data_IF_282181518610
#
_entry.id   IF_282181518610
#
_cell.length_a   1.000
_cell.length_b   1.000
_cell.length_c   1.000
_cell.angle_alpha   90.00
_cell.angle_beta   90.00
_cell.angle_gamma   90.00
#
_symmetry.space_group_name_H-M   'P 1'
#
loop_
_entity.id
_entity.type
_entity.pdbx_description
1 polymer ?
#
# COMPACT_ATOMS: atom_id res chain seq x y z
N UNK A 1 -10.71 -1.88 16.30
CA UNK A 1 -11.53 -1.20 17.18
C UNK A 1 -10.59 0.29 17.38
N UNK A 2 -11.68 1.21 17.95
CA UNK A 2 -10.99 2.62 18.08
C UNK A 2 -10.63 3.00 19.94
N UNK A 3 -10.93 2.01 20.58
CA UNK A 3 -10.46 1.72 22.23
C UNK A 3 -9.05 2.53 22.13
N UNK A 4 -8.85 3.52 23.22
CA UNK A 4 -7.61 3.75 23.12
C UNK A 4 -7.15 4.97 22.17
N UNK A 5 -7.81 5.13 21.65
CA UNK A 5 -7.66 6.08 20.19
C UNK A 5 -7.63 7.91 21.46
N UNK A 6 -6.72 8.51 21.23
CA UNK A 6 -6.57 9.82 21.93
C UNK A 6 -6.41 11.33 20.69
N UNK A 7 -7.23 12.18 20.83
CA UNK A 7 -7.23 13.56 19.90
C UNK A 7 -6.62 14.55 21.37
N UNK A 8 -6.02 15.47 20.91
CA UNK A 8 -6.16 17.05 21.67
C UNK A 8 -6.89 17.87 21.05
N UNK A 9 -7.84 18.41 22.45
CA UNK A 9 -8.96 19.71 21.46
C UNK A 9 -8.09 20.84 21.87
N UNK A 10 -8.33 22.00 20.85
CA UNK A 10 -7.67 22.78 20.55
C UNK A 10 -8.91 23.95 19.95
N UNK A 11 -8.38 25.40 20.97
CA UNK A 11 -9.75 26.26 20.83
C UNK A 11 -9.68 26.81 19.45
N UNK A 12 -8.98 26.95 18.27
CA UNK A 12 -9.08 26.96 16.93
C UNK A 12 -10.52 25.45 16.52
N UNK A 13 -10.95 24.72 16.90
CA UNK A 13 -12.02 23.69 16.73
C UNK A 13 -13.05 24.70 17.05
N UNK A 14 -13.37 25.33 17.88
CA UNK A 14 -14.29 25.85 18.39
C UNK A 14 -15.28 25.32 18.91
N UNK A 15 -16.00 25.63 19.67
CA UNK A 15 -17.17 25.26 20.71
C UNK A 15 -17.69 23.62 20.45
N UNK A 16 -17.27 22.41 20.51
CA UNK A 16 -17.43 21.14 20.42
C UNK A 16 -18.34 20.67 21.26
N UNK A 17 -19.29 19.48 21.02
CA UNK A 17 -19.59 18.57 21.56
C UNK A 17 -19.40 17.45 21.64
N UNK A 18 -18.87 16.16 22.87
CA UNK A 18 -18.50 14.76 22.46
C UNK A 18 -19.71 13.78 22.92
N UNK A 19 -19.23 12.56 21.83
CA UNK A 19 -20.01 11.62 22.08
C UNK A 19 -19.73 10.89 23.68
N UNK A 20 -20.78 10.09 24.63
CA UNK A 20 -20.59 9.56 25.94
C UNK A 20 -19.73 8.70 25.75
N UNK A 21 -19.08 8.30 25.11
CA UNK A 21 -18.36 7.35 24.96
C UNK A 21 -16.97 7.98 25.03
N UNK A 22 -16.54 9.04 24.76
CA UNK A 22 -15.30 9.94 24.91
C UNK A 22 -15.05 10.10 26.43
N UNK A 23 -13.78 10.40 26.93
CA UNK A 23 -13.45 10.86 28.17
C UNK A 23 -12.61 11.81 27.71
N UNK A 24 -13.07 12.80 28.31
CA UNK A 24 -12.14 13.97 28.46
C UNK A 24 -11.34 14.01 29.61
N UNK A 25 -10.19 14.44 29.90
CA UNK A 25 -9.08 15.18 30.56
C UNK A 25 -8.69 16.13 30.68
N UNK A 26 -8.65 16.94 31.55
CA UNK A 26 -8.17 18.63 31.89
C UNK A 26 -6.94 17.95 32.90
N UNK A 27 -6.03 18.82 32.16
CA UNK A 27 -4.59 18.78 33.22
C UNK A 27 -4.58 19.88 34.21
N UNK A 28 -4.02 19.96 35.12
CA UNK A 28 -3.32 21.44 35.91
C UNK A 28 -2.42 21.14 35.42
N UNK A 29 -2.19 22.32 34.61
CA UNK A 29 -0.98 23.03 33.41
C UNK A 29 0.42 23.48 33.99
N UNK A 30 -0.31 23.32 35.49
CA UNK A 30 1.67 24.00 36.43
C UNK A 30 2.34 22.49 36.38
N UNK A 31 1.53 21.50 36.76
CA UNK A 31 2.45 20.06 36.47
C UNK A 31 2.48 19.49 35.15
N UNK A 32 1.24 19.40 34.13
CA UNK A 32 1.21 18.58 32.72
C UNK A 32 0.57 19.43 32.03
N UNK A 33 1.63 19.68 30.82
CA UNK A 33 1.25 19.82 29.31
C UNK A 33 0.52 18.87 29.05
N UNK A 34 -1.37 18.86 28.34
CA UNK A 34 -1.50 18.58 27.54
C UNK A 34 -1.30 17.83 26.22
N UNK A 35 -0.23 18.31 25.53
CA UNK A 35 0.57 18.15 24.41
C UNK A 35 1.36 17.18 25.09
N UNK A 36 1.84 16.90 26.12
CA UNK A 36 2.55 16.38 27.02
C UNK A 36 2.25 14.46 27.07
N UNK A 37 0.85 14.99 27.57
CA UNK A 37 0.13 13.51 27.98
C UNK A 37 -0.23 13.16 26.69
N UNK A 38 -0.81 13.89 25.76
CA UNK A 38 -0.96 13.30 24.46
C UNK A 38 -0.10 12.69 23.82
N UNK A 39 1.14 12.83 24.04
CA UNK A 39 2.46 12.37 23.54
C UNK A 39 3.04 11.20 24.28
N UNK A 40 2.70 10.56 25.04
CA UNK A 40 2.21 10.05 26.06
C UNK A 40 1.45 8.30 25.69
N UNK A 41 0.19 9.01 25.03
CA UNK A 41 -0.96 7.72 24.08
C UNK A 41 -0.54 6.83 22.75
N UNK A 42 0.77 7.83 22.73
CA UNK A 42 1.75 7.13 21.41
C UNK A 42 2.57 5.86 21.64
N UNK A 43 3.35 6.01 23.11
CA UNK A 43 4.20 5.21 23.33
C UNK A 43 3.33 3.60 23.65
N UNK A 44 4.50 2.40 24.14
CA UNK A 44 4.91 1.53 23.70
C UNK A 44 3.91 0.84 24.92
N UNK A 45 4.37 1.29 25.99
CA UNK A 45 3.61 1.56 27.47
C UNK A 45 1.71 2.05 27.49
N UNK A 46 1.50 2.59 27.22
CA UNK A 46 0.20 3.25 26.51
C UNK A 46 -0.71 2.06 26.27
N UNK A 47 -0.29 1.60 24.85
CA UNK A 47 -0.99 0.72 23.81
C UNK A 47 -0.81 -0.67 24.66
N UNK A 48 -0.14 -1.15 25.33
CA UNK A 48 0.14 -2.48 26.21
C UNK A 48 -0.87 -2.42 27.14
N UNK A 49 -1.04 -1.11 28.11
CA UNK A 49 -1.66 -0.82 29.50
C UNK A 49 -3.90 -1.13 28.14
N UNK A 50 -4.07 -0.31 27.57
CA UNK A 50 -4.86 -0.12 26.66
C UNK A 50 -5.59 -1.80 26.34
N UNK A 51 -4.48 -2.43 25.43
CA UNK A 51 -4.78 -4.11 25.04
C UNK A 51 -5.29 -4.52 26.58
N UNK A 52 -4.11 -4.62 27.62
CA UNK A 52 -5.07 -4.94 28.54
C UNK A 52 -6.39 -4.94 29.72
N UNK A 53 -6.35 -3.44 29.01
CA UNK A 53 -8.05 -3.25 29.98
C UNK A 53 -9.04 -3.04 29.22
N UNK A 54 -9.10 -3.00 27.65
CA UNK A 54 -10.03 -2.77 26.63
C UNK A 54 -11.00 -3.82 26.57
N UNK A 55 -11.33 -5.35 27.47
CA UNK A 55 -12.16 -6.17 27.58
C UNK A 55 -12.03 -6.84 26.14
N UNK A 56 -12.78 -7.95 26.36
CA UNK A 56 -12.46 -9.31 25.52
C UNK A 56 -14.38 -9.28 25.27
N UNK A 57 -14.70 -8.13 24.84
CA UNK A 57 -16.40 -7.51 24.75
C UNK A 57 -16.31 -7.34 22.88
N UNK A 58 -17.82 -7.45 22.57
CA UNK A 58 -17.58 -7.59 21.10
C UNK A 58 -17.72 -5.93 21.06
N UNK A 59 -17.87 -5.41 22.22
CA UNK A 59 -17.87 -3.83 21.92
C UNK A 59 -16.65 -3.32 23.47
N UNK A 60 -15.31 -3.61 23.02
CA UNK A 60 -14.44 -2.96 24.06
C UNK A 60 -14.51 -1.90 24.57
N UNK A 61 -13.87 -1.60 25.49
CA UNK A 61 -14.38 -0.43 26.13
C UNK A 61 -13.44 0.10 27.41
N UNK A 62 -13.29 1.17 27.73
CA UNK A 62 -12.45 1.43 29.18
C UNK A 62 -13.07 2.64 29.47
N UNK A 63 -13.32 2.31 30.80
CA UNK A 63 -14.35 3.80 31.67
C UNK A 63 -13.15 4.41 32.27
N UNK A 64 -13.85 5.70 32.55
CA UNK A 64 -12.56 6.52 33.22
C UNK A 64 -12.02 6.13 34.62
N UNK A 65 -12.59 5.22 35.62
CA UNK A 65 -12.16 4.59 36.76
C UNK A 65 -10.69 3.59 36.30
N UNK A 66 -11.34 3.18 35.25
CA UNK A 66 -9.85 2.64 34.79
C UNK A 66 -8.64 3.14 34.30
N UNK A 67 -8.79 4.45 33.61
CA UNK A 67 -8.07 5.35 32.82
C UNK A 67 -7.33 6.15 34.03
N UNK A 68 -8.24 6.28 34.80
CA UNK A 68 -7.52 7.30 36.45
C UNK A 68 -6.37 6.13 37.03
N UNK A 69 -6.27 4.89 36.61
CA UNK A 69 -5.35 4.13 37.07
C UNK A 69 -4.18 3.70 36.40
N UNK A 70 -3.86 4.48 34.96
CA UNK A 70 -3.22 4.63 34.04
C UNK A 70 -2.19 5.57 34.52
N UNK A 71 -0.82 5.53 35.05
CA UNK A 71 0.18 6.22 35.53
C UNK A 71 1.30 6.70 34.55
N UNK A 72 1.31 7.66 34.72
CA UNK A 72 2.05 8.70 33.80
C UNK A 72 3.71 9.54 34.23
N UNK A 73 4.45 9.20 33.94
CA UNK A 73 5.58 9.64 34.18
C UNK A 73 5.01 11.86 34.16
N UNK A 74 5.94 11.84 35.01
CA UNK A 74 5.50 13.94 35.26
C UNK A 74 7.01 14.45 35.44
N UNK A 75 8.15 14.71 34.52
CA UNK A 75 9.51 15.19 34.56
C UNK A 75 8.79 16.53 34.44
N UNK A 76 9.93 17.04 34.55
CA UNK A 76 10.07 19.09 35.00
C UNK A 76 9.38 19.74 33.90
N UNK A 77 8.35 20.88 33.71
CA UNK A 77 7.89 21.24 32.22
C UNK A 77 8.58 21.50 31.44
N UNK A 78 9.88 22.09 31.77
CA UNK A 78 11.18 22.54 30.65
C UNK A 78 11.52 20.74 29.56
N UNK A 79 11.21 19.86 30.28
CA UNK A 79 11.55 17.96 29.73
C UNK A 79 10.55 18.16 29.41
N UNK A 80 9.01 18.61 29.82
CA UNK A 80 8.02 18.08 28.91
C UNK A 80 7.80 18.63 27.38
N UNK A 81 8.27 20.03 27.50
CA UNK A 81 8.33 20.82 26.59
C UNK A 81 9.23 20.38 25.31
N UNK A 82 10.51 19.69 25.36
CA UNK A 82 11.63 19.52 24.70
C UNK A 82 11.21 18.18 24.20
N UNK A 83 10.47 16.92 25.11
CA UNK A 83 9.56 16.03 24.41
C UNK A 83 8.53 16.36 23.51
N UNK A 84 7.68 17.56 23.70
CA UNK A 84 6.35 17.53 22.88
C UNK A 84 7.34 18.06 21.54
N UNK A 85 8.24 18.99 21.49
CA UNK A 85 8.96 19.70 20.75
C UNK A 85 9.59 18.54 19.65
N UNK A 86 10.13 18.06 20.34
CA UNK A 86 10.83 16.47 19.19
C UNK A 86 9.81 15.70 18.77
N UNK A 87 9.06 15.33 19.10
CA UNK A 87 7.54 14.75 18.75
C UNK A 87 7.17 15.27 17.88
N UNK A 88 6.90 16.61 18.27
CA UNK A 88 6.37 17.60 16.97
C UNK A 88 6.90 17.89 15.40
N UNK A 89 8.08 17.68 15.65
CA UNK A 89 8.99 17.96 14.31
C UNK A 89 8.81 16.40 13.91
N UNK A 90 8.48 15.26 14.22
CA UNK A 90 8.18 13.73 13.92
C UNK A 90 7.01 13.93 12.70
N UNK A 91 5.87 14.34 13.80
CA UNK A 91 4.53 14.50 13.64
C UNK A 91 4.29 15.38 12.05
N UNK A 92 5.39 16.41 11.85
CA UNK A 92 5.80 17.48 11.06
C UNK A 92 6.08 16.95 9.75
N UNK A 93 7.17 16.39 9.94
CA UNK A 93 7.78 15.28 8.90
C UNK A 93 6.95 14.30 8.44
N UNK A 94 6.73 13.58 9.30
CA UNK A 94 5.23 12.53 8.75
C UNK A 94 4.13 12.88 7.74
N UNK A 95 3.65 14.01 8.08
CA UNK A 95 2.08 14.91 7.69
C UNK A 95 2.97 15.24 6.27
N UNK A 96 4.14 16.03 6.07
CA UNK A 96 5.14 16.55 4.90
C UNK A 96 4.95 15.55 4.19
N UNK A 97 5.53 14.45 4.42
CA UNK A 97 5.94 13.15 3.59
C UNK A 97 4.42 12.71 2.92
N UNK A 98 3.70 12.65 3.74
CA UNK A 98 2.20 12.33 3.60
C UNK A 98 1.28 12.89 1.78
N UNK A 99 1.58 14.13 2.46
CA UNK A 99 0.78 15.21 1.33
C UNK A 99 2.02 14.99 0.05
N UNK A 100 3.52 14.74 -0.03
CA UNK A 100 4.54 14.39 -0.90
C UNK A 100 4.07 13.52 -1.26
N UNK A 101 3.60 12.14 -1.02
CA UNK A 101 3.39 11.26 -1.71
C UNK A 101 1.68 11.32 -2.33
N UNK A 102 0.60 11.86 -1.71
CA UNK A 102 -0.45 12.45 -2.63
C UNK A 102 0.05 13.32 -3.91
N UNK A 103 0.75 14.25 -3.56
CA UNK A 103 1.03 15.15 -4.94
C UNK A 103 2.12 14.28 -5.54
N UNK A 104 3.01 13.43 -5.35
CA UNK A 104 3.80 12.30 -6.64
C UNK A 104 2.18 11.17 -6.88
N UNK A 105 1.78 10.63 -6.75
CA UNK A 105 0.68 10.19 -7.26
C UNK A 105 -0.15 10.74 -8.18
N UNK A 106 -0.36 11.74 -7.82
CA UNK A 106 -1.43 12.46 -8.61
C UNK A 106 -0.22 12.91 -9.87
N UNK A 107 0.90 13.90 -9.72
CA UNK A 107 1.91 13.73 -11.12
C UNK A 107 1.96 12.78 -11.99
N UNK A 108 1.93 11.62 -10.74
CA UNK A 108 2.23 10.54 -11.88
C UNK A 108 0.79 10.10 -12.98
N UNK A 109 -0.33 10.41 -12.16
CA UNK A 109 -1.40 10.45 -13.10
C UNK A 109 -1.26 11.50 -14.01
N UNK A 110 -1.19 12.68 -13.73
CA UNK A 110 -0.98 13.23 -14.77
C UNK A 110 -0.34 12.98 -15.69
N UNK A 111 1.03 12.64 -16.24
CA UNK A 111 1.63 12.33 -16.89
C UNK A 111 1.20 11.57 -17.66
N UNK A 112 0.21 10.53 -17.11
CA UNK A 112 0.11 9.52 -18.04
C UNK A 112 -1.26 9.63 -18.58
N UNK A 113 -2.01 10.00 -18.18
CA UNK A 113 -3.29 10.88 -18.31
C UNK A 113 -3.17 11.86 -19.34
N UNK A 114 -1.87 12.01 -19.41
CA UNK A 114 -1.67 13.79 -20.96
C UNK A 114 -1.22 12.83 -22.41
N UNK A 115 -1.34 11.51 -22.19
CA UNK A 115 -0.73 10.62 -23.11
C UNK A 115 -1.78 10.39 -24.63
N UNK A 116 -1.30 10.88 -25.71
CA UNK A 116 -2.16 11.29 -27.27
C UNK A 116 -2.23 9.41 -27.82
N UNK A 117 -2.30 9.96 -29.26
CA UNK A 117 -2.48 8.46 -30.00
C UNK A 117 -2.39 7.00 -29.31
N UNK A 118 -3.21 6.44 -29.56
CA UNK A 118 -3.53 4.51 -29.22
C UNK A 118 -3.31 3.60 -30.46
N UNK A 119 -2.87 2.73 -29.88
CA UNK A 119 -2.44 1.32 -30.35
C UNK A 119 -2.65 0.17 -29.99
N UNK A 120 -3.79 -0.81 -30.38
CA UNK A 120 -3.96 -2.27 -29.60
C UNK A 120 -2.70 -2.71 -28.91
N UNK A 121 -2.87 -3.34 -27.64
CA UNK A 121 -2.05 -4.23 -26.96
C UNK A 121 -1.43 -5.02 -27.29
N UNK A 122 -2.14 -5.74 -28.71
CA UNK A 122 -1.31 -6.92 -29.17
C UNK A 122 -0.51 -6.74 -30.18
N UNK A 123 -0.58 -5.39 -30.98
CA UNK A 123 0.66 -4.90 -31.82
C UNK A 123 1.94 -5.43 -30.62
N UNK A 124 1.88 -5.01 -29.72
CA UNK A 124 3.35 -4.93 -28.86
C UNK A 124 3.39 -6.13 -27.62
N UNK A 125 2.89 -6.78 -27.32
CA UNK A 125 2.66 -7.64 -26.06
C UNK A 125 1.97 -9.11 -26.86
N UNK A 126 2.76 -9.76 -26.24
CA UNK A 126 2.46 -11.59 -25.87
C UNK A 126 1.58 -11.65 -24.55
N UNK A 127 0.54 -12.39 -24.64
CA UNK A 127 -0.50 -12.88 -23.29
C UNK A 127 -0.57 -14.08 -22.82
N UNK A 128 0.20 -14.48 -21.74
CA UNK A 128 0.23 -16.01 -21.14
C UNK A 128 1.03 -17.00 -22.12
N UNK A 129 2.11 -17.37 -22.86
CA UNK A 129 2.30 -17.57 -23.70
C UNK A 129 2.78 -18.85 -23.10
N UNK A 130 3.46 -18.74 -22.05
CA UNK A 130 3.90 -19.50 -21.25
C UNK A 130 2.97 -20.63 -19.83
N UNK A 131 3.15 -22.43 -19.92
CA UNK A 131 2.37 -22.98 -19.41
C UNK A 131 3.06 -24.02 -18.40
N UNK A 132 3.13 -24.37 -17.29
CA UNK A 132 3.37 -25.50 -16.61
C UNK A 132 2.71 -25.92 -15.64
N UNK A 133 2.38 -27.45 -15.66
CA UNK A 133 2.41 -28.06 -14.54
C UNK A 133 2.83 -28.66 -13.16
N UNK A 134 2.92 -27.66 -12.29
CA UNK A 134 4.03 -28.02 -11.24
C UNK A 134 3.50 -29.12 -10.47
N UNK A 135 2.64 -30.13 -11.01
CA UNK A 135 2.23 -31.63 -10.69
C UNK A 135 3.23 -33.17 -10.86
N UNK A 136 3.24 -32.20 -12.53
CA UNK A 136 4.14 -33.32 -13.22
C UNK A 136 5.37 -32.58 -13.03
N UNK A 137 5.86 -31.89 -13.28
CA UNK A 137 7.26 -30.74 -13.37
C UNK A 137 7.81 -30.80 -11.82
N UNK A 138 7.29 -30.76 -11.24
CA UNK A 138 7.74 -30.95 -9.39
C UNK A 138 7.91 -31.83 -8.62
N UNK A 139 6.88 -32.85 -8.73
CA UNK A 139 6.38 -33.90 -7.52
C UNK A 139 6.31 -33.61 -6.37
N UNK A 140 7.64 -33.86 -5.86
CA UNK A 140 7.69 -33.74 -4.59
C UNK A 140 9.01 -32.62 -4.04
N UNK A 141 9.07 -31.89 -4.70
CA UNK A 141 9.86 -30.01 -5.15
C UNK A 141 8.85 -28.90 -4.52
N UNK A 142 9.36 -28.06 -3.58
CA UNK A 142 8.66 -27.13 -3.31
C UNK A 142 8.86 -26.02 -4.46
N UNK A 143 7.79 -25.26 -5.17
CA UNK A 143 7.82 -23.64 -5.86
C UNK A 143 6.88 -22.85 -5.24
N UNK A 144 7.51 -21.61 -5.56
CA UNK A 144 7.00 -20.49 -5.46
C UNK A 144 4.89 -20.28 -6.26
N UNK A 145 4.15 -20.04 -5.41
CA UNK A 145 2.91 -19.89 -6.21
C UNK A 145 2.31 -18.17 -5.68
N UNK A 146 2.50 -17.74 -6.91
CA UNK A 146 1.66 -16.13 -6.52
C UNK A 146 0.37 -16.39 -7.07
N UNK A 147 -0.31 -16.02 -6.31
CA UNK A 147 -2.07 -16.03 -6.66
C UNK A 147 -2.34 -14.54 -6.56
N UNK A 148 -3.88 -14.42 -6.52
CA UNK A 148 -4.28 -12.95 -6.62
C UNK A 148 -4.42 -12.55 -5.33
N UNK A 149 -4.15 -13.11 -4.16
CA UNK A 149 -3.80 -12.56 -3.01
C UNK A 149 -2.40 -12.18 -2.77
N UNK A 150 -1.69 -12.79 -3.07
CA UNK A 150 -0.13 -12.22 -3.45
C UNK A 150 0.05 -11.19 -3.78
N UNK A 151 -0.41 -10.48 -5.09
CA UNK A 151 -0.34 -9.24 -5.11
C UNK A 151 -1.36 -8.06 -4.72
N UNK A 152 -0.61 -6.74 -4.16
CA UNK A 152 -1.23 -6.20 -3.43
C UNK A 152 -2.27 -5.31 -4.30
N UNK A 153 -3.04 -4.97 -4.04
CA UNK A 153 -4.20 -3.67 -4.51
C UNK A 153 -4.13 -2.70 -4.68
N UNK A 154 -3.32 -2.04 -6.00
CA UNK A 154 -3.27 -0.83 -6.17
C UNK A 154 -1.55 -0.30 -5.47
N UNK A 155 -0.84 -1.03 -5.09
CA UNK A 155 0.42 -0.59 -4.82
C UNK A 155 1.50 -1.31 -5.58
N UNK A 156 1.35 -2.39 -6.60
CA UNK A 156 2.18 -3.27 -7.17
C UNK A 156 3.29 -3.82 -6.36
N UNK A 157 2.76 -4.62 -5.35
CA UNK A 157 3.82 -5.30 -4.83
C UNK A 157 3.77 -6.52 -4.80
N UNK A 158 4.50 -7.45 -5.12
CA UNK A 158 3.88 -9.06 -5.13
C UNK A 158 4.79 -9.63 -3.75
N UNK A 159 3.91 -10.89 -3.34
CA UNK A 159 4.65 -11.66 -1.96
C UNK A 159 5.09 -12.66 -2.96
N UNK A 160 5.94 -13.39 -2.48
CA UNK A 160 6.85 -14.61 -2.83
C UNK A 160 7.07 -15.68 -2.36
N UNK A 161 6.45 -15.33 -0.67
CA UNK A 161 6.05 -16.40 0.38
C UNK A 161 5.44 -17.74 0.12
N UNK A 162 4.80 -17.54 -0.64
CA UNK A 162 3.85 -18.96 -0.32
C UNK A 162 4.78 -20.13 -0.83
N UNK A 163 5.12 -21.04 -0.88
CA UNK A 163 5.65 -22.01 -1.03
C UNK A 163 4.60 -23.50 -0.89
N UNK A 164 4.32 -24.44 -2.33
CA UNK A 164 3.66 -25.47 -2.23
C UNK A 164 4.63 -26.74 -2.87
N UNK A 165 4.33 -27.90 -2.22
CA UNK A 165 4.61 -28.71 -3.11
C UNK A 165 3.70 -29.34 -4.42
N UNK A 166 5.02 -29.52 -5.53
CA UNK A 166 3.95 -29.33 -6.70
C UNK A 166 3.04 -30.50 -6.97
N UNK A 167 3.12 -31.75 -6.15
CA UNK A 167 1.94 -32.97 -6.04
C UNK A 167 0.75 -32.29 -5.22
N UNK A 168 0.53 -31.32 -4.47
CA UNK A 168 -0.56 -29.87 -3.78
C UNK A 168 -0.92 -29.05 -4.48
N UNK A 169 -0.17 -28.53 -5.68
CA UNK A 169 -0.22 -27.59 -6.10
C UNK A 169 -1.77 -27.55 -6.72
N UNK A 170 -2.60 -26.29 -6.68
CA UNK A 170 -3.97 -25.72 -7.05
C UNK A 170 -3.98 -25.73 -8.21
N UNK A 171 -5.34 -26.08 -9.01
CA UNK A 171 -5.32 -26.40 -10.26
C UNK A 171 -5.17 -25.23 -10.93
N UNK A 172 -5.31 -23.98 -10.80
CA UNK A 172 -4.73 -22.65 -11.35
C UNK A 172 -3.67 -22.33 -11.54
N UNK A 173 -2.60 -23.01 -10.68
CA UNK A 173 -1.33 -22.88 -10.43
C UNK A 173 -0.66 -23.56 -11.61
N UNK A 174 -0.56 -22.28 -13.07
CA UNK A 174 -0.36 -22.77 -14.48
C UNK A 174 0.81 -22.03 -15.23
N UNK A 175 0.55 -20.52 -15.08
CA UNK A 175 1.29 -19.35 -15.99
C UNK A 175 2.80 -19.47 -15.44
N UNK A 176 3.59 -19.44 -16.51
CA UNK A 176 4.89 -19.15 -16.23
C UNK A 176 5.14 -17.50 -16.41
N UNK A 177 6.06 -16.97 -15.60
CA UNK A 177 6.36 -15.24 -16.37
C UNK A 177 7.53 -15.73 -16.37
N UNK A 178 7.96 -14.29 -16.72
CA UNK A 178 9.40 -14.17 -17.96
C UNK A 178 9.98 -12.68 -17.23
N UNK A 179 10.67 -12.57 -17.24
CA UNK A 179 11.83 -11.42 -16.82
C UNK A 179 10.90 -10.24 -17.34
N UNK A 180 11.01 -9.16 -16.68
CA UNK A 180 10.39 -7.78 -17.22
C UNK A 180 8.56 -7.71 -18.02
N UNK A 181 7.74 -8.84 -16.96
CA UNK A 181 6.17 -9.45 -17.31
C UNK A 181 5.75 -8.68 -16.44
N UNK A 182 4.55 -7.75 -16.96
CA UNK A 182 3.38 -7.16 -16.57
C UNK A 182 2.22 -8.02 -15.57
N UNK A 183 2.10 -7.79 -14.55
CA UNK A 183 0.93 -9.11 -14.37
C UNK A 183 -0.33 -8.03 -14.27
N UNK A 184 -1.85 -8.64 -14.59
CA UNK A 184 -2.53 -7.87 -14.60
C UNK A 184 -3.83 -8.86 -13.76
N UNK A 185 -4.51 -8.95 -12.70
CA UNK A 185 -5.52 -9.67 -12.26
C UNK A 185 -6.71 -9.36 -13.66
N UNK A 186 -7.06 -10.60 -13.95
CA UNK A 186 -8.40 -10.37 -14.88
C UNK A 186 -9.44 -10.57 -13.91
N UNK A 187 -9.67 -10.85 -12.53
CA UNK A 187 -10.45 -10.99 -11.56
C UNK A 187 -10.63 -9.38 -10.69
N UNK A 188 -11.85 -8.77 -11.06
CA UNK A 188 -11.85 -7.41 -10.44
C UNK A 188 -10.93 -6.67 -10.80
N UNK A 189 -10.80 -6.31 -11.96
CA UNK A 189 -9.39 -5.28 -12.75
C UNK A 189 -9.45 -4.10 -11.75
N UNK A 190 -11.08 -3.75 -11.18
CA UNK A 190 -10.75 -2.35 -11.19
C UNK A 190 -10.15 -2.08 -9.34
N UNK A 191 -10.01 -3.51 -8.67
CA UNK A 191 -9.02 -3.83 -7.67
C UNK A 191 -7.61 -3.30 -7.64
N UNK A 192 -7.01 -3.11 -8.55
CA UNK A 192 -5.45 -2.73 -9.44
C UNK A 192 -4.39 -3.77 -8.92
N UNK A 193 -4.57 -5.66 -8.88
CA UNK A 193 -3.89 -6.25 -8.40
C UNK A 193 -3.12 -6.54 -9.62
N UNK A 194 -2.27 -5.34 -9.91
CA UNK A 194 -1.67 -5.38 -11.20
C UNK A 194 0.03 -5.08 -9.91
N UNK A 195 0.58 -5.73 -10.90
CA UNK A 195 2.34 -5.70 -10.67
C UNK A 195 3.48 -5.58 -11.68
N UNK A 196 4.58 -5.21 -11.84
CA UNK A 196 5.70 -5.17 -12.79
C UNK A 196 6.88 -6.38 -12.21
N UNK A 197 7.11 -7.32 -12.72
CA UNK A 197 8.25 -7.89 -12.45
C UNK A 197 9.36 -7.67 -13.17
N UNK A 198 10.80 -7.16 -12.63
CA UNK A 198 12.49 -7.15 -13.49
C UNK A 198 13.03 -8.27 -13.59
N UNK A 199 12.70 -9.58 -12.50
CA UNK A 199 13.16 -10.44 -12.38
C UNK A 199 12.67 -11.56 -12.13
N UNK A 200 11.99 -12.31 -12.26
CA UNK A 200 11.42 -13.31 -11.82
C UNK A 200 11.90 -14.60 -10.91
N UNK A 201 11.60 -14.88 -9.83
CA UNK A 201 12.32 -15.68 -9.10
C UNK A 201 12.31 -17.57 -9.47
N UNK A 202 13.15 -18.35 -9.51
CA UNK A 202 13.13 -19.72 -9.98
C UNK A 202 12.26 -20.55 -9.82
N UNK A 203 11.46 -21.65 -10.11
CA UNK A 203 10.31 -22.28 -9.90
C UNK A 203 9.08 -21.48 -9.33
N UNK A 204 8.95 -20.17 -9.87
CA UNK A 204 7.95 -19.24 -9.78
C UNK A 204 6.93 -19.65 -10.91
N UNK A 205 5.31 -19.99 -9.73
CA UNK A 205 4.28 -20.28 -10.69
C UNK A 205 3.22 -19.08 -10.39
N UNK A 206 2.64 -18.67 -11.42
CA UNK A 206 1.44 -18.02 -11.15
C UNK A 206 0.27 -18.53 -11.58
N UNK A 207 -1.16 -18.02 -10.73
CA UNK A 207 -2.39 -18.10 -10.96
C UNK A 207 -3.02 -17.84 -12.43
N UNK A 208 -4.01 -18.75 -12.61
CA UNK A 208 -4.70 -18.15 -14.58
C UNK A 208 -5.61 -17.43 -13.84
N UNK A 209 -5.66 -16.91 -12.78
CA UNK A 209 -6.40 -15.05 -12.31
C UNK A 209 -6.23 -14.42 -12.92
N UNK A 210 -4.39 -14.06 -13.51
CA UNK A 210 -3.73 -13.38 -13.94
C UNK A 210 -3.47 -13.34 -15.35
N UNK A 211 -3.31 -12.19 -16.22
CA UNK A 211 -2.62 -12.61 -17.69
C UNK A 211 -1.24 -11.80 -17.63
N UNK A 212 -0.63 -12.35 -18.02
CA UNK A 212 0.60 -12.11 -17.81
C UNK A 212 1.37 -11.51 -18.70
N UNK A 213 1.65 -10.59 -19.20
CA UNK A 213 2.08 -9.23 -20.68
C UNK A 213 3.33 -9.28 -20.54
N UNK A 214 4.16 -10.14 -21.92
CA UNK A 214 5.55 -9.87 -22.04
C UNK A 214 5.53 -8.74 -23.28
N UNK A 215 6.45 -7.75 -23.25
CA UNK A 215 6.78 -6.93 -24.52
C UNK A 215 7.22 -8.10 -25.76
N UNK A 216 6.98 -7.75 -26.79
CA UNK A 216 7.28 -8.44 -27.70
C UNK A 216 8.96 -8.21 -28.59
N UNK A 217 9.38 -6.80 -27.89
CA UNK A 217 10.44 -6.05 -27.85
C UNK A 217 10.68 -5.20 -27.42
N UNK A 218 11.15 -5.08 -25.95
CA UNK A 218 11.66 -3.65 -25.98
C UNK A 218 12.08 -2.56 -26.14
N UNK A 219 12.42 -2.75 -26.93
CA UNK A 219 12.97 -1.33 -27.48
C UNK A 219 12.12 -0.74 -28.57
N UNK A 220 10.90 -1.46 -28.52
CA UNK A 220 9.72 -1.08 -29.19
C UNK A 220 8.43 -0.53 -28.39
N UNK A 221 8.51 -1.09 -27.78
CA UNK A 221 7.94 -0.98 -26.38
C UNK A 221 7.85 -1.50 -24.72
N UNK A 222 7.83 -0.35 -23.98
CA UNK A 222 8.71 -0.83 -22.63
C UNK A 222 7.79 -1.15 -21.47
N UNK A 223 7.72 -2.62 -21.05
CA UNK A 223 7.02 -3.33 -20.31
C UNK A 223 6.62 -2.24 -19.03
N UNK A 224 7.31 -1.65 -18.16
CA UNK A 224 7.14 -0.96 -17.19
C UNK A 224 6.57 -0.02 -17.65
N UNK A 225 6.61 0.63 -19.02
CA UNK A 225 5.59 1.97 -19.13
C UNK A 225 3.55 0.94 -19.04
N UNK A 226 3.84 0.03 -20.01
CA UNK A 226 2.66 -1.00 -19.64
C UNK A 226 1.89 -0.93 -18.17
N UNK A 227 2.85 -1.24 -17.26
CA UNK A 227 2.20 -1.38 -15.81
C UNK A 227 2.34 0.02 -15.08
N UNK A 228 2.95 1.39 -15.94
CA UNK A 228 1.91 2.38 -15.35
C UNK A 228 0.88 2.58 -16.02
N UNK A 229 0.92 2.26 -17.29
CA UNK A 229 -0.59 2.26 -17.55
C UNK A 229 -2.01 1.77 -16.98
N UNK A 230 -1.49 0.43 -16.76
CA UNK A 230 -2.34 -0.02 -15.62
C UNK A 230 -2.87 0.46 -14.26
N UNK A 231 -1.57 0.77 -13.58
CA UNK A 231 -2.08 1.61 -12.51
C UNK A 231 -2.97 2.91 -12.47
N UNK A 232 -2.24 3.62 -13.74
CA UNK A 232 -2.44 5.41 -13.32
C UNK A 232 -3.49 5.91 -14.38
N UNK A 233 -3.45 5.01 -15.80
CA UNK A 233 -4.51 5.00 -16.75
C UNK A 233 -6.11 5.69 -16.85
N UNK A 234 -6.70 6.47 -16.78
CA UNK A 234 -8.18 6.53 -16.41
C UNK A 234 -8.77 5.85 -17.63
N UNK A 235 -8.38 6.23 -18.68
CA UNK A 235 -8.32 5.79 -20.17
C UNK A 235 -8.74 4.21 -19.90
N UNK A 236 -7.46 3.70 -20.12
CA UNK A 236 -7.41 2.02 -19.63
C UNK A 236 -8.35 1.27 -18.31
N UNK A 237 -8.55 2.19 -17.04
CA UNK A 237 -9.16 1.48 -16.48
C UNK A 237 -10.80 1.78 -16.90
N UNK A 238 -11.21 2.65 -17.57
CA UNK A 238 -12.12 2.61 -18.58
C UNK A 238 -12.69 1.32 -19.93
N UNK A 239 -11.52 0.92 -19.98
CA UNK A 239 -11.64 0.02 -20.83
C UNK A 239 -11.90 -1.53 -20.28
N UNK A 240 -10.83 -1.19 -19.03
CA UNK A 240 -11.21 -2.34 -18.53
C UNK A 240 -12.98 -2.59 -17.73
N UNK A 241 -13.49 -1.58 -17.21
CA UNK A 241 -14.57 -1.70 -16.81
C UNK A 241 -15.68 -1.79 -17.91
N UNK A 242 -15.72 -1.44 -18.74
CA UNK A 242 -16.72 -1.50 -20.58
C UNK A 242 -16.22 -3.10 -20.88
N UNK A 243 -15.77 -3.76 -20.82
CA UNK A 243 -15.08 -5.22 -20.99
C UNK A 243 -15.69 -5.70 -19.80
N UNK A 244 -16.19 -5.80 -18.88
CA UNK A 244 -16.44 -6.59 -17.54
C UNK A 244 -17.95 -7.12 -17.44
N UNK A 245 -18.64 -8.09 -17.60
CA UNK A 245 -19.89 -8.12 -17.71
C UNK A 245 -20.53 -8.08 -16.72
N UNK A 246 -21.71 -7.45 -16.25
CA UNK A 246 -22.28 -7.09 -15.43
C UNK A 246 -22.79 -8.45 -14.41
N UNK A 247 -21.92 -9.14 -13.63
CA UNK A 247 -21.88 -9.73 -12.95
C UNK A 247 -20.84 -9.71 -11.54
N UNK A 248 -21.32 -11.00 -10.40
CA UNK A 248 -21.38 -10.86 -8.81
C UNK A 248 -19.63 -10.98 -9.20
N UNK A 249 -19.02 -11.87 -9.95
CA UNK A 249 -17.28 -11.88 -10.24
C UNK A 249 -17.07 -11.57 -11.51
N UNK A 250 -17.34 -9.98 -11.34
CA UNK A 250 -16.53 -9.35 -12.96
C UNK A 250 -14.92 -9.77 -13.22
N UNK A 251 -14.73 -9.95 -14.93
CA UNK A 251 -13.59 -10.53 -15.33
C UNK A 251 -13.21 -10.08 -16.83
N UNK A 252 -12.13 -9.81 -17.04
CA UNK A 252 -11.91 -9.45 -18.32
C UNK A 252 -10.93 -10.54 -19.19
N UNK A 253 -10.72 -10.93 -20.47
CA UNK A 253 -9.99 -12.04 -20.64
C UNK A 253 -9.00 -11.45 -21.13
N UNK A 254 -8.16 -12.55 -22.04
CA UNK A 254 -6.77 -12.35 -23.29
C UNK A 254 -7.75 -11.66 -23.98
N UNK A 255 -8.35 -11.61 -25.07
CA UNK A 255 -8.78 -11.00 -25.83
C UNK A 255 -9.74 -9.51 -25.22
N UNK A 256 -10.24 -9.18 -24.49
CA UNK A 256 -10.45 -7.84 -23.95
C UNK A 256 -9.08 -7.39 -23.90
N UNK A 257 -8.06 -7.76 -23.08
CA UNK A 257 -6.84 -7.10 -23.21
C UNK A 257 -6.38 -7.02 -24.54
N UNK A 258 -6.18 -8.04 -25.26
CA UNK A 258 -5.21 -7.59 -26.28
C UNK A 258 -6.24 -6.46 -27.96
N UNK A 259 -7.45 -6.20 -27.38
CA UNK A 259 -7.77 -4.87 -27.75
C UNK A 259 -7.99 -3.71 -26.81
N UNK A 260 -6.89 -3.43 -25.86
CA UNK A 260 -7.07 -2.38 -25.13
C UNK A 260 -6.41 -1.63 -25.70
N UNK A 261 -6.76 0.03 -25.62
CA UNK A 261 -5.91 0.62 -26.42
C UNK A 261 -5.01 1.37 -25.58
N UNK A 262 -3.56 1.67 -25.81
CA UNK A 262 -2.77 1.91 -25.26
C UNK A 262 -1.78 3.43 -26.12
N UNK A 263 -1.23 4.23 -25.17
CA UNK A 263 -0.63 4.97 -26.06
C UNK A 263 0.35 4.68 -26.97
N UNK A 264 0.30 5.51 -28.42
CA UNK A 264 1.61 4.92 -29.29
C UNK A 264 2.38 6.20 -29.32
N UNK A 265 3.89 5.48 -28.74
CA UNK A 265 4.89 6.45 -28.18
C UNK A 265 6.02 6.21 -29.14
N UNK A 266 7.42 7.04 -29.43
CA UNK A 266 8.37 6.65 -29.84
C UNK A 266 9.21 6.32 -28.51
N UNK A 267 10.25 5.01 -28.37
CA UNK A 267 10.91 4.66 -27.69
C UNK A 267 11.90 5.67 -26.28
N UNK A 268 11.84 6.89 -26.89
CA UNK A 268 12.53 7.79 -26.24
C UNK A 268 11.71 8.12 -25.71
N UNK A 269 10.74 8.64 -25.59
CA UNK A 269 9.42 8.98 -25.06
C UNK A 269 9.01 8.12 -24.04
N UNK A 270 8.91 7.18 -24.10
CA UNK A 270 8.96 5.58 -23.36
C UNK A 270 9.66 6.23 -22.53
N UNK A 271 10.97 5.80 -22.75
CA UNK A 271 11.82 5.82 -21.36
C UNK A 271 12.06 7.56 -20.50
N UNK A 272 11.89 8.46 -21.68
CA UNK A 272 11.63 9.77 -20.63
C UNK A 272 10.87 9.60 -19.82
N UNK A 273 9.38 9.31 -19.93
CA UNK A 273 7.95 8.76 -18.87
C UNK A 273 8.62 8.05 -18.01
N UNK A 274 9.16 6.93 -18.60
CA UNK A 274 9.29 5.94 -17.21
C UNK A 274 10.08 6.37 -16.71
N UNK A 275 11.29 7.25 -16.78
CA UNK A 275 12.54 7.68 -15.64
C UNK A 275 11.62 8.85 -15.09
N UNK A 276 10.68 9.56 -15.53
CA UNK A 276 10.03 10.91 -14.63
C UNK A 276 9.33 9.74 -13.51
N UNK A 277 8.31 8.69 -13.73
CA UNK A 277 7.80 8.22 -13.35
C UNK A 277 8.53 7.29 -11.89
N UNK A 278 9.78 6.91 -12.04
CA UNK A 278 10.70 6.09 -11.48
C UNK A 278 11.28 7.28 -10.08
N UNK A 279 11.07 8.15 -11.03
CA UNK A 279 12.06 9.57 -9.57
C UNK A 279 10.77 9.39 -8.74
N UNK A 280 9.91 10.43 -9.45
CA UNK A 280 8.62 10.37 -8.14
C UNK A 280 8.56 8.96 -7.32
N UNK A 281 8.62 7.71 -7.92
CA UNK A 281 8.63 6.72 -7.19
C UNK A 281 9.73 6.20 -6.20
N UNK A 282 10.45 6.85 -6.31
CA UNK A 282 11.84 7.20 -5.38
C UNK A 282 11.50 8.14 -4.49
N UNK A 283 11.00 9.13 -4.75
CA UNK A 283 10.28 9.92 -3.56
C UNK A 283 9.45 9.83 -2.62
N UNK A 284 8.61 9.09 -3.08
CA UNK A 284 7.25 8.18 -2.31
C UNK A 284 7.97 6.96 -1.40
N UNK A 285 8.66 6.09 -2.18
CA UNK A 285 9.12 4.99 -1.46
C UNK A 285 10.23 5.86 -0.05
N UNK A 286 10.98 7.06 0.02
CA UNK A 286 11.62 7.47 0.88
C UNK A 286 10.64 8.40 2.12
N UNK A 287 9.62 8.46 1.28
CA UNK A 287 8.48 9.47 2.08
C UNK A 287 7.90 8.22 3.02
N UNK A 288 7.68 6.88 2.50
CA UNK A 288 7.22 5.79 2.65
C UNK A 288 7.58 5.50 4.29
N UNK A 289 9.14 5.17 3.68
CA UNK A 289 9.84 4.60 5.22
C UNK A 289 9.89 5.92 5.95
N UNK A 290 9.94 7.26 6.12
CA UNK A 290 9.68 8.07 7.39
C UNK A 290 8.41 8.10 7.94
N UNK A 291 7.40 7.51 7.20
CA UNK A 291 5.95 7.35 7.93
C UNK A 291 6.48 6.17 8.75
N UNK A 292 7.02 5.05 8.16
CA UNK A 292 7.12 3.46 8.95
C UNK A 292 7.73 3.73 10.43
N UNK A 293 9.17 4.66 10.27
CA UNK A 293 9.81 4.99 11.22
C UNK A 293 9.71 6.12 12.30
N UNK A 294 7.97 6.36 11.95
CA UNK A 294 7.73 7.91 12.88
C UNK A 294 7.51 7.08 14.71
N UNK A 295 6.82 5.94 14.35
CA UNK A 295 6.33 5.07 15.33
C UNK A 295 7.74 4.64 16.57
N UNK A 296 8.48 4.38 15.80
CA UNK A 296 9.80 3.91 16.81
C UNK A 296 10.40 5.35 17.10
N UNK A 297 10.78 6.32 16.44
CA UNK A 297 11.42 7.26 16.59
C UNK A 297 10.70 8.23 17.78
N UNK A 298 9.48 7.90 17.82
CA UNK A 298 8.70 8.28 18.94
C UNK A 298 8.90 8.05 20.26
N UNK A 299 8.88 6.70 19.83
CA UNK A 299 8.98 5.33 21.35
C UNK A 299 11.16 6.18 21.66
N UNK A 300 11.77 6.35 20.92
CA UNK A 300 13.11 6.46 21.17
C UNK A 300 13.58 8.00 22.08
N UNK A 301 11.95 8.92 21.63
CA UNK A 301 12.51 10.35 22.46
C UNK A 301 11.80 9.87 23.86
N UNK A 302 10.62 9.02 24.09
CA UNK A 302 9.90 8.81 24.91
C UNK A 302 11.19 8.21 26.63
N UNK A 303 11.56 7.62 25.38
CA UNK A 303 12.81 6.33 26.17
C UNK A 303 13.82 7.30 26.85
N UNK A 304 14.13 8.21 26.14
CA UNK A 304 15.48 9.46 26.53
C UNK A 304 15.53 10.38 27.58
N UNK A 305 13.78 10.84 27.85
CA UNK A 305 13.36 11.12 29.14
C UNK A 305 13.20 10.78 30.15
N UNK A 306 12.18 9.77 30.12
CA UNK A 306 11.54 8.82 30.78
C UNK A 306 11.80 7.62 31.57
#
# INVERSE_FOLDING_TARGET
>A
ATVGKSFIYKNSIGKAIYAGYLIRFQFNREHILPCYAYSITSSVKYKEWVEMHKGRTAQPNINGQQYSSFKIPVPPIDVQKQIVEEIGKIEKSNNDAKSLIDKNLSDISIIINGLGSTVSIKEYFDINTLTLNPTSCWKDEFFTYVDIDSVGKGDGNISFDKKILGKDAPSRARRVAEDKTVIVSTVRPYLKGFAYIDSVPEKTIFSTGFALLKSKNEENYISKLLYYLFMFSDNLMKQMETAMPKAAYPSINKEDIDNFKIPLLTIDEQKHIVAQIEALELEITKARTLIDNAASEKQAILYKYL
#
